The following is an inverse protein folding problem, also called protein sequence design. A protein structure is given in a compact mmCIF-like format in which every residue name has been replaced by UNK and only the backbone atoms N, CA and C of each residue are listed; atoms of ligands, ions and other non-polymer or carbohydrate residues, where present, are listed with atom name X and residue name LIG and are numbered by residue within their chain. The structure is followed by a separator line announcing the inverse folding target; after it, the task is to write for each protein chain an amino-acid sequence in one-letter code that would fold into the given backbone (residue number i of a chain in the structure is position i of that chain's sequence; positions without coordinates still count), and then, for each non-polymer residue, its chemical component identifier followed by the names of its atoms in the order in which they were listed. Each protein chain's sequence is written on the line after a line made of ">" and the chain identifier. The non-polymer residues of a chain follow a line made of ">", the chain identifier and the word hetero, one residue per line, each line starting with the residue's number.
data_IF_303050426983
#
_entry.id   IF_303050426983
#
_cell.length_a   1.000
_cell.length_b   1.000
_cell.length_c   1.000
_cell.angle_alpha   90.00
_cell.angle_beta   90.00
_cell.angle_gamma   90.00
#
_symmetry.space_group_name_H-M   'P 1'
#
loop_
_entity.id
_entity.type
_entity.pdbx_description
1 polymer ?
#
# COMPACT_ATOMS: atom_id res chain seq x y z
N UNK A 1 -1.62 19.79 23.48
CA UNK A 1 -0.97 18.71 22.49
C UNK A 1 -1.91 17.21 22.31
N UNK A 2 -3.09 17.03 21.72
CA UNK A 2 -3.90 16.34 21.82
C UNK A 2 -3.37 15.00 21.38
N UNK A 3 -2.88 14.13 21.96
CA UNK A 3 -2.59 12.88 21.61
C UNK A 3 -3.81 11.98 20.79
N UNK A 4 -3.68 11.51 19.86
CA UNK A 4 -4.41 11.00 18.98
C UNK A 4 -4.68 9.41 19.56
N UNK A 5 -6.19 9.24 19.58
CA UNK A 5 -6.62 8.00 20.36
C UNK A 5 -6.42 6.85 19.52
N UNK A 6 -6.27 6.79 18.18
CA UNK A 6 -5.71 5.94 17.14
C UNK A 6 -5.31 6.24 16.14
N UNK A 7 -4.55 5.87 15.39
CA UNK A 7 -3.66 5.54 14.10
C UNK A 7 -4.95 6.41 12.60
N UNK A 8 -5.74 5.61 12.74
CA UNK A 8 -7.20 5.69 11.94
C UNK A 8 -8.01 7.00 12.30
N UNK A 9 -7.90 7.99 13.50
CA UNK A 9 -8.57 9.14 13.96
C UNK A 9 -7.57 9.77 13.14
N UNK A 10 -6.33 9.82 13.40
CA UNK A 10 -5.43 10.98 12.50
C UNK A 10 -5.64 10.69 10.75
N UNK A 11 -5.73 9.45 10.30
CA UNK A 11 -5.95 9.33 8.92
C UNK A 11 -7.36 9.96 8.52
N UNK A 12 -8.01 9.72 9.35
CA UNK A 12 -9.35 10.24 8.67
C UNK A 12 -9.52 11.92 8.80
N UNK A 13 -8.89 12.55 9.64
CA UNK A 13 -9.09 14.00 9.91
C UNK A 13 -8.19 14.55 8.98
N UNK A 14 -7.12 14.14 8.30
CA UNK A 14 -6.21 14.51 7.82
C UNK A 14 -5.70 14.15 6.16
N UNK A 15 -6.53 13.04 5.83
CA UNK A 15 -6.06 12.30 4.44
C UNK A 15 -7.00 12.30 3.59
N UNK A 16 -8.22 12.63 3.64
CA UNK A 16 -9.54 12.61 2.47
C UNK A 16 -9.99 11.26 2.44
N UNK A 17 -9.20 10.09 1.50
CA UNK A 17 -9.49 9.18 2.02
C UNK A 17 -9.19 7.56 2.69
N UNK A 18 -10.05 7.08 3.47
CA UNK A 18 -9.43 6.07 4.36
C UNK A 18 -8.67 4.66 3.62
N UNK A 19 -8.20 4.38 4.02
CA UNK A 19 -7.61 2.87 3.45
C UNK A 19 -9.51 1.84 3.62
N UNK A 20 -9.42 1.32 2.81
CA UNK A 20 -11.07 0.68 2.56
C UNK A 20 -10.76 -0.68 2.70
N UNK A 21 -9.76 -1.79 2.41
CA UNK A 21 -9.78 -3.21 2.53
C UNK A 21 -8.60 -3.35 3.27
N UNK A 22 -9.07 -4.66 3.96
CA UNK A 22 -7.17 -5.42 4.38
C UNK A 22 -7.14 -6.16 3.29
N UNK A 23 -5.46 -6.84 3.81
CA UNK A 23 -5.08 -7.44 2.56
C UNK A 23 -5.50 -8.86 2.42
N UNK A 24 -6.12 -9.10 3.62
CA UNK A 24 -6.80 -10.61 3.98
C UNK A 24 -8.21 -10.81 3.13
N UNK A 25 -8.83 -9.67 2.89
CA UNK A 25 -9.95 -9.90 1.91
C UNK A 25 -9.98 -9.90 0.54
N UNK A 26 -8.27 -9.93 -0.19
CA UNK A 26 -8.55 -10.28 -1.65
C UNK A 26 -7.45 -11.28 -1.44
N UNK A 27 -7.36 -11.67 -3.12
CA UNK A 27 -6.72 -12.95 -3.10
C UNK A 27 -5.58 -12.71 -4.31
N UNK A 28 -4.39 -12.54 -3.85
CA UNK A 28 -3.46 -12.16 -4.52
C UNK A 28 -2.65 -13.48 -5.26
N UNK A 29 -2.42 -13.28 -6.73
CA UNK A 29 -1.15 -13.84 -7.20
C UNK A 29 0.09 -13.79 -6.58
N UNK A 30 0.46 -12.30 -6.11
CA UNK A 30 1.71 -11.77 -5.46
C UNK A 30 1.32 -10.77 -5.08
N UNK A 31 1.54 -11.11 -3.60
CA UNK A 31 1.14 -10.07 -2.60
C UNK A 31 1.84 -9.16 -2.72
N UNK A 32 1.40 -7.68 -1.77
CA UNK A 32 2.54 -6.46 -1.71
C UNK A 32 3.92 -6.76 -1.02
N UNK A 33 4.35 -6.34 -1.82
CA UNK A 33 6.14 -6.20 -1.41
C UNK A 33 6.76 -5.02 -2.23
N UNK A 34 8.27 -4.68 -1.60
CA UNK A 34 8.63 -3.85 -2.58
C UNK A 34 9.61 -5.34 -3.52
N UNK A 35 10.31 -4.51 -4.52
CA UNK A 35 11.48 -5.07 -5.52
C UNK A 35 12.58 -4.20 -5.71
N UNK A 36 14.13 -4.31 -5.50
CA UNK A 36 15.28 -3.60 -5.62
C UNK A 36 15.48 -4.47 -6.85
N UNK A 37 15.32 -3.30 -7.90
CA UNK A 37 16.18 -3.59 -9.13
C UNK A 37 16.73 -3.09 -9.16
N UNK A 38 18.23 -2.64 -9.21
CA UNK A 38 19.73 -2.62 -9.20
C UNK A 38 19.55 -0.93 -8.27
N UNK A 39 19.68 0.33 -8.63
CA UNK A 39 19.49 1.37 -7.69
C UNK A 39 17.74 2.00 -7.26
N UNK A 40 16.63 1.29 -8.31
CA UNK A 40 15.34 1.49 -8.17
C UNK A 40 14.85 0.55 -7.24
N UNK A 41 13.93 1.45 -6.62
CA UNK A 41 12.55 0.46 -5.56
C UNK A 41 11.24 0.44 -6.09
N UNK A 42 10.46 -0.52 -6.07
CA UNK A 42 9.41 -0.90 -6.69
C UNK A 42 8.29 -1.51 -5.86
N UNK A 43 7.06 -1.26 -5.84
CA UNK A 43 5.90 -1.80 -5.24
C UNK A 43 5.82 -2.42 -6.12
N UNK A 44 5.44 -4.10 -5.41
CA UNK A 44 5.05 -5.29 -6.59
C UNK A 44 3.79 -5.79 -5.82
N UNK A 45 3.02 -6.19 -6.90
CA UNK A 45 1.75 -6.82 -6.42
C UNK A 45 1.11 -7.45 -7.07
N UNK A 46 0.31 -8.49 -7.04
CA UNK A 46 -1.02 -8.82 -8.37
C UNK A 46 -2.48 -9.25 -7.96
N UNK A 47 -2.89 -9.01 -8.07
CA UNK A 47 -4.02 -9.65 -7.77
C UNK A 47 -4.93 -10.79 -8.28
N UNK A 48 -5.22 -11.45 -7.98
CA UNK A 48 -6.15 -12.63 -8.52
C UNK A 48 -7.54 -12.20 -9.36
N UNK A 49 -7.54 -12.85 -10.32
CA UNK A 49 -9.36 -12.41 -11.04
C UNK A 49 -9.88 -13.35 -10.48
N UNK A 50 -10.99 -12.68 -9.65
CA UNK A 50 -12.18 -13.19 -9.50
C UNK A 50 -13.32 -13.45 -9.81
N UNK A 51 -14.24 -14.01 -9.41
CA UNK A 51 -15.42 -14.27 -9.74
C UNK A 51 -16.27 -14.01 -8.41
N UNK A 52 -17.22 -13.14 -8.46
CA UNK A 52 -17.33 -11.80 -9.24
C UNK A 52 -16.15 -10.97 -9.32
N UNK A 53 -16.00 -10.05 -10.11
CA UNK A 53 -15.17 -9.05 -10.11
C UNK A 53 -14.71 -8.18 -8.89
N UNK A 54 -13.58 -8.32 -8.01
CA UNK A 54 -13.32 -7.11 -6.79
C UNK A 54 -12.84 -5.91 -7.42
N UNK A 55 -14.06 -4.70 -6.85
CA UNK A 55 -13.68 -3.55 -6.98
C UNK A 55 -12.56 -3.01 -6.52
N UNK A 56 -11.19 -3.23 -6.82
CA UNK A 56 -10.25 -2.81 -5.86
C UNK A 56 -9.98 -1.58 -6.31
N UNK A 57 -9.48 -0.33 -5.40
CA UNK A 57 -9.38 0.67 -5.67
C UNK A 57 -7.72 1.15 -5.93
N UNK A 58 -7.55 2.00 -6.57
CA UNK A 58 -6.19 2.42 -6.47
C UNK A 58 -5.07 2.77 -5.33
N UNK A 59 -4.25 2.58 -5.43
CA UNK A 59 -2.83 2.65 -4.68
C UNK A 59 -2.69 3.91 -4.11
N UNK A 60 -3.20 3.98 -2.82
CA UNK A 60 -2.37 5.86 -2.58
C UNK A 60 -1.12 5.65 -1.45
N UNK A 61 -0.71 6.41 -1.59
CA UNK A 61 0.69 6.49 -0.94
C UNK A 61 0.72 7.91 0.02
N UNK A 62 0.67 7.25 0.98
CA UNK A 62 0.59 8.91 2.87
C UNK A 62 1.74 8.48 3.34
N UNK A 63 2.66 9.47 3.73
CA UNK A 63 3.72 9.50 4.88
C UNK A 63 2.54 9.99 6.38
N UNK A 64 3.19 9.41 7.48
CA UNK A 64 2.22 9.59 8.53
C UNK A 64 3.58 10.02 9.56
N UNK A 65 3.92 10.57 10.35
CA UNK A 65 4.91 10.56 11.48
C UNK A 65 6.03 10.44 10.06
N UNK A 66 6.90 9.42 11.44
CA UNK A 66 8.10 8.70 10.89
C UNK A 66 8.23 7.49 9.59
N UNK A 67 6.59 7.58 8.89
CA UNK A 67 6.27 5.93 8.45
C UNK A 67 5.54 6.41 7.20
N UNK A 68 6.12 5.62 6.18
CA UNK A 68 5.41 5.79 4.87
C UNK A 68 4.33 4.20 4.45
N UNK A 69 3.23 4.98 4.42
CA UNK A 69 2.04 3.59 3.58
C UNK A 69 1.62 3.63 2.50
N UNK A 70 1.46 2.77 2.47
CA UNK A 70 0.40 2.46 1.30
C UNK A 70 -0.62 1.59 1.32
N UNK A 71 -1.88 1.47 0.36
CA UNK A 71 -3.17 1.22 0.17
C UNK A 71 -4.20 1.37 -0.05
N UNK A 72 -4.99 0.61 -0.22
CA UNK A 72 -6.24 0.65 -1.20
C UNK A 72 -7.27 1.87 -1.26
N UNK A 73 -7.43 3.07 -1.81
CA UNK A 73 -8.02 4.42 -1.57
C UNK A 73 -9.53 4.53 -2.08
N UNK A 74 -10.49 5.21 -2.06
CA UNK A 74 -11.87 5.47 -2.51
C UNK A 74 -12.08 4.75 -4.09
N UNK A 75 -13.30 4.27 -4.17
CA UNK A 75 -14.13 3.50 -5.37
C UNK A 75 -13.77 4.00 -6.52
N UNK A 76 -13.18 3.48 -7.63
CA UNK A 76 -13.56 3.75 -9.04
C UNK A 76 -13.18 2.36 -9.65
N UNK A 77 -14.01 2.59 -11.02
CA UNK A 77 -14.72 1.70 -11.55
C UNK A 77 -14.29 0.37 -12.16
N UNK A 78 -13.04 0.60 -12.32
CA UNK A 78 -11.83 -0.68 -12.76
C UNK A 78 -10.32 -1.10 -12.24
N UNK A 79 -10.13 -2.29 -11.67
CA UNK A 79 -8.49 -1.97 -11.63
C UNK A 79 -8.20 -3.13 -12.60
N UNK A 80 -6.89 -2.89 -13.56
CA UNK A 80 -6.34 -3.83 -14.27
C UNK A 80 -6.41 -5.37 -13.16
N UNK A 81 -7.24 -6.18 -13.33
CA UNK A 81 -7.34 -7.59 -12.49
C UNK A 81 -6.28 -8.11 -12.78
N UNK A 82 -5.55 -8.86 -12.65
CA UNK A 82 -4.75 -10.46 -12.83
C UNK A 82 -3.33 -10.04 -13.56
N UNK A 83 -3.43 -8.29 -13.56
CA UNK A 83 -2.02 -7.67 -14.22
C UNK A 83 -1.17 -7.71 -13.12
N UNK A 84 0.40 -8.09 -13.68
CA UNK A 84 1.55 -7.22 -12.28
C UNK A 84 1.29 -5.91 -12.34
N UNK A 85 1.56 -5.41 -11.42
CA UNK A 85 1.36 -3.87 -10.88
C UNK A 85 2.94 -3.96 -10.33
N UNK A 86 4.00 -2.88 -11.29
CA UNK A 86 5.19 -2.24 -10.51
C UNK A 86 4.79 -0.96 -10.62
N UNK A 87 5.10 -0.05 -9.50
CA UNK A 87 5.25 1.07 -9.33
C UNK A 87 6.40 1.73 -8.85
N UNK A 88 6.83 2.58 -9.41
CA UNK A 88 7.92 2.95 -8.84
C UNK A 88 8.12 4.10 -7.63
N UNK A 89 8.61 3.71 -6.66
CA UNK A 89 8.08 4.36 -4.75
C UNK A 89 9.01 5.17 -5.06
N UNK A 90 10.23 5.87 -5.88
CA UNK A 90 10.10 7.32 -5.98
C UNK A 90 9.66 8.32 -6.51
N UNK A 91 8.48 8.13 -7.00
CA UNK A 91 7.60 8.55 -7.39
C UNK A 91 6.36 9.42 -6.00
N UNK A 92 6.56 8.54 -5.19
CA UNK A 92 5.54 8.91 -3.62
C UNK A 92 6.94 9.37 -2.96
N UNK A 93 8.17 9.30 -3.60
CA UNK A 93 8.94 9.74 -2.44
C UNK A 93 9.66 9.01 -1.53
N UNK A 94 9.01 8.02 -1.39
CA UNK A 94 9.48 6.68 -0.44
C UNK A 94 10.69 6.07 -0.22
N UNK A 95 11.28 6.20 -1.17
CA UNK A 95 13.10 5.58 -1.13
C UNK A 95 13.80 5.46 0.34
N UNK A 96 13.74 6.56 1.05
CA UNK A 96 14.51 6.83 1.91
C UNK A 96 13.51 5.74 3.57
N UNK A 97 12.47 5.63 3.20
CA UNK A 97 11.38 4.93 4.17
C UNK A 97 11.69 3.31 3.88
N UNK A 98 11.83 3.00 2.82
CA UNK A 98 12.35 1.62 2.39
C UNK A 98 13.67 1.13 2.98
N UNK A 99 14.46 2.14 2.78
CA UNK A 99 15.90 2.05 3.31
C UNK A 99 16.11 1.61 4.88
N UNK A 100 15.09 2.39 5.76
CA UNK A 100 15.39 2.04 6.63
C UNK A 100 14.54 1.66 7.66
N UNK A 101 13.13 0.36 6.70
CA UNK A 101 12.48 -0.55 7.12
C UNK A 101 11.55 0.30 7.56
N UNK A 102 10.57 1.77 7.15
CA UNK A 102 9.86 2.33 7.55
C UNK A 102 8.74 2.10 6.51
N UNK A 103 8.44 1.22 5.85
CA UNK A 103 7.25 1.28 4.81
C UNK A 103 6.28 0.04 5.09
N UNK A 104 5.17 0.84 4.93
CA UNK A 104 4.08 0.01 5.05
C UNK A 104 2.82 -0.15 4.59
N UNK A 105 2.30 -1.51 4.61
CA UNK A 105 0.81 -1.48 4.23
C UNK A 105 -0.62 -0.82 5.17
N UNK A 106 -1.60 -0.28 5.01
CA UNK A 106 -1.84 -0.03 6.25
C UNK A 106 -3.18 -0.72 5.82
N UNK A 107 -3.89 -1.43 6.35
CA UNK A 107 -5.24 -1.91 6.55
C UNK A 107 -6.38 -0.87 6.71
N UNK A 108 -7.63 -1.56 6.25
CA UNK A 108 -8.46 -0.65 7.08
C UNK A 108 -9.39 -0.54 8.61
N UNK A 109 -8.61 -2.00 9.00
CA UNK A 109 -9.01 -2.09 10.45
C UNK A 109 -7.76 -1.31 11.37
N UNK A 110 -6.78 -0.86 10.64
CA UNK A 110 -5.45 0.36 11.21
C UNK A 110 -4.40 -0.33 11.33
N UNK A 111 -4.34 -1.83 11.03
CA UNK A 111 -3.34 -2.55 11.63
C UNK A 111 -2.26 -2.26 10.37
N UNK A 112 -0.82 -1.95 10.63
CA UNK A 112 0.33 -2.10 9.83
C UNK A 112 1.09 -3.21 9.13
N UNK A 113 1.47 -3.64 8.01
CA UNK A 113 1.84 -4.69 7.46
C UNK A 113 3.22 -4.11 7.01
N UNK A 114 4.34 -4.77 8.01
CA UNK A 114 5.58 -4.33 7.15
C UNK A 114 5.69 -4.77 5.47
N UNK A 115 6.27 -3.93 4.72
CA UNK A 115 6.55 -4.63 3.29
C UNK A 115 8.27 -5.13 2.92
N UNK A 116 8.26 -6.22 2.59
CA UNK A 116 8.96 -6.47 2.38
C UNK A 116 9.68 -6.42 1.55
N UNK A 117 11.79 -5.72 1.59
CA UNK A 117 12.73 -5.79 0.51
C UNK A 117 13.27 -6.88 0.32
N UNK A 118 12.59 -7.48 -1.52
CA UNK A 118 13.33 -8.63 -2.30
C UNK A 118 14.52 -8.24 -3.32
N UNK A 119 15.50 -8.20 -3.34
CA UNK A 119 16.31 -8.29 -4.27
C UNK A 119 15.91 -9.23 -5.31
N UNK A 120 16.09 -8.38 -6.05
CA UNK A 120 15.74 -9.12 -7.91
C UNK A 120 17.08 -9.11 -8.84
N UNK A 121 17.70 -10.30 -8.52
CA UNK A 121 19.22 -10.15 -9.31
C UNK A 121 18.63 -9.96 -11.32
#
# INVERSE_FOLDING_TARGET
>A
MELFKSTIDYFTKHFGPQPSVNLSELDFLVEPHIIKRGKKYFLRYQLANTKPPQFIRPIQAKRFDNKAYYFFGLAVSRYDLGELVEHDIALDGFVEYVKDDRIYWLNKNGTELVLDVKQIV
#
